data_IF_052130285961
#
_entry.id   IF_052130285961
#
_cell.length_a   1.000
_cell.length_b   1.000
_cell.length_c   1.000
_cell.angle_alpha   90.00
_cell.angle_beta   90.00
_cell.angle_gamma   90.00
#
_symmetry.space_group_name_H-M   'P 1'
#
loop_
_entity.id
_entity.type
_entity.pdbx_description
1 polymer ?
#
# COMPACT_ATOMS: atom_id res chain seq x y z
N UNK A 1 -7.67 -4.28 13.38
CA UNK A 1 -7.28 -5.50 12.55
C UNK A 1 -6.28 -6.16 13.16
N UNK A 2 -6.35 -7.67 13.07
CA UNK A 2 -5.63 -8.50 13.60
C UNK A 2 -4.69 -9.43 12.26
N UNK A 3 -3.66 -9.23 12.30
CA UNK A 3 -2.76 -9.60 11.39
C UNK A 3 -1.49 -11.05 12.07
N UNK A 4 -2.03 -12.16 11.76
CA UNK A 4 -1.27 -13.21 12.18
C UNK A 4 0.30 -13.32 11.00
N UNK A 5 1.43 -12.85 11.67
CA UNK A 5 2.75 -12.76 11.01
C UNK A 5 3.45 -14.17 11.48
N UNK A 6 3.59 -14.78 10.14
CA UNK A 6 4.49 -16.32 10.59
C UNK A 6 5.85 -15.45 11.45
N UNK A 7 6.37 -16.02 12.50
CA UNK A 7 7.00 -16.00 13.33
C UNK A 7 7.07 -14.72 14.74
N UNK A 8 5.99 -13.86 14.59
CA UNK A 8 6.10 -12.78 15.60
C UNK A 8 4.40 -13.11 15.98
N UNK A 9 3.27 -13.63 15.43
CA UNK A 9 2.29 -14.09 15.94
C UNK A 9 1.59 -13.16 15.64
N UNK A 10 0.25 -12.75 16.44
CA UNK A 10 -0.77 -12.22 15.67
C UNK A 10 -0.41 -10.46 16.62
N UNK A 11 -0.58 -9.54 15.21
CA UNK A 11 -0.31 -8.45 15.25
C UNK A 11 -1.26 -7.38 14.93
N UNK A 12 -1.82 -6.59 16.12
CA UNK A 12 -2.95 -5.59 15.99
C UNK A 12 -2.62 -4.60 15.56
N UNK A 13 -3.17 -4.39 14.29
CA UNK A 13 -2.76 -3.07 13.60
C UNK A 13 -3.48 -1.88 13.73
N UNK A 14 -3.63 -0.98 14.77
CA UNK A 14 -3.98 0.08 15.01
C UNK A 14 -5.16 0.74 13.92
N UNK A 15 -6.41 1.09 14.64
CA UNK A 15 -7.33 1.65 13.97
C UNK A 15 -6.82 2.89 12.55
N UNK A 16 -6.31 3.77 12.66
CA UNK A 16 -5.67 5.06 12.22
C UNK A 16 -4.71 4.44 10.98
N UNK A 17 -4.10 3.32 11.26
CA UNK A 17 -2.91 2.65 9.93
C UNK A 17 -3.70 1.56 9.38
N UNK A 18 -4.86 1.30 10.27
CA UNK A 18 -5.68 0.18 9.11
C UNK A 18 -6.19 1.23 8.04
N UNK A 19 -6.94 2.25 8.54
CA UNK A 19 -6.97 3.64 7.70
C UNK A 19 -6.34 3.91 6.37
N UNK A 20 -5.45 4.42 7.09
CA UNK A 20 -4.59 4.56 5.67
C UNK A 20 -4.28 3.67 4.39
N UNK A 21 -3.35 2.34 5.53
CA UNK A 21 -3.99 0.76 4.63
C UNK A 21 -4.93 0.78 3.47
N UNK A 22 -5.87 0.86 4.03
CA UNK A 22 -7.38 1.48 3.02
C UNK A 22 -7.00 2.40 2.01
N UNK A 23 -6.51 3.43 2.70
CA UNK A 23 -6.57 4.75 1.55
C UNK A 23 -5.78 4.03 0.59
N UNK A 24 -4.67 3.70 0.76
CA UNK A 24 -3.42 3.30 0.52
C UNK A 24 -3.48 1.98 -0.93
N UNK A 25 -4.61 1.03 -0.69
CA UNK A 25 -5.03 0.12 -1.02
C UNK A 25 -6.09 0.70 -2.44
N UNK A 26 -6.90 1.96 -2.40
CA UNK A 26 -8.18 2.66 -2.92
C UNK A 26 -7.48 3.15 -4.08
N UNK A 27 -6.16 3.68 -3.80
CA UNK A 27 -5.12 4.73 -4.78
C UNK A 27 -4.62 3.65 -5.35
N UNK A 28 -3.93 2.56 -4.86
CA UNK A 28 -3.44 1.68 -5.95
C UNK A 28 -3.83 1.23 -7.10
N UNK A 29 -5.45 0.31 -6.36
CA UNK A 29 -6.14 0.25 -7.65
C UNK A 29 -6.49 1.16 -8.66
N UNK A 30 -6.81 2.29 -8.47
CA UNK A 30 -6.97 3.02 -8.98
C UNK A 30 -5.56 4.01 -10.51
N UNK A 31 -4.60 3.33 -9.56
CA UNK A 31 -3.50 3.49 -10.49
C UNK A 31 -3.16 2.23 -11.49
N UNK A 32 -3.03 2.35 -12.86
CA UNK A 32 -2.37 1.02 -13.79
C UNK A 32 -1.29 0.49 -13.47
N UNK A 33 -1.04 0.46 -12.05
CA UNK A 33 0.70 -0.18 -12.14
C UNK A 33 0.40 -1.45 -11.26
N UNK A 34 0.59 -2.64 -12.27
CA UNK A 34 0.88 -4.30 -12.11
C UNK A 34 1.14 -4.51 -10.80
N UNK A 35 2.44 -3.79 -10.22
CA UNK A 35 2.96 -4.34 -9.06
C UNK A 35 2.27 -3.94 -7.92
N UNK A 36 1.49 -2.73 -7.69
CA UNK A 36 0.47 -2.30 -6.82
C UNK A 36 -0.89 -2.67 -6.11
N UNK A 37 -1.57 -2.45 -7.75
CA UNK A 37 -2.72 -3.14 -8.55
C UNK A 37 -3.42 -4.31 -8.19
N UNK A 38 -2.33 -5.60 -7.75
CA UNK A 38 -2.45 -6.57 -7.49
C UNK A 38 -2.41 -6.79 -5.55
N UNK A 39 -2.02 -5.98 -4.78
CA UNK A 39 -1.69 -5.83 -3.23
C UNK A 39 -3.07 -5.82 -2.84
N UNK A 40 -3.84 -7.15 -2.22
CA UNK A 40 -4.95 -7.41 -0.91
C UNK A 40 -4.55 -6.22 -0.13
N UNK A 41 -5.14 -5.92 0.98
CA UNK A 41 -5.26 -5.06 2.16
C UNK A 41 -3.80 -5.93 2.97
N UNK A 42 -4.24 -7.43 3.33
CA UNK A 42 -3.32 -8.47 3.83
C UNK A 42 -2.40 -8.52 3.74
N UNK A 43 -1.70 -8.38 2.04
CA UNK A 43 -0.29 -8.09 1.42
C UNK A 43 0.24 -5.94 1.67
N UNK A 44 -0.44 -5.76 1.53
CA UNK A 44 -0.30 -4.20 2.17
C UNK A 44 -0.20 -3.63 3.32
N UNK A 45 -0.76 -4.96 4.32
CA UNK A 45 -0.52 -4.80 5.88
C UNK A 45 0.99 -5.71 5.95
N UNK A 46 1.17 -6.53 5.30
CA UNK A 46 2.36 -6.89 5.70
C UNK A 46 3.62 -6.39 5.00
N UNK A 47 3.86 -5.70 3.93
CA UNK A 47 4.26 -4.69 3.54
C UNK A 47 4.63 -3.61 4.24
N UNK A 48 3.70 -3.24 4.92
CA UNK A 48 3.87 -2.40 5.89
C UNK A 48 4.23 -2.61 7.15
N UNK A 49 4.28 -3.87 7.17
CA UNK A 49 4.74 -4.05 8.73
C UNK A 49 6.43 -4.32 8.31
N UNK A 50 6.60 -5.05 7.38
CA UNK A 50 8.31 -5.18 7.06
C UNK A 50 9.07 -3.87 6.57
N UNK A 51 8.32 -2.53 5.98
CA UNK A 51 8.92 -1.64 5.68
C UNK A 51 8.57 -0.04 5.83
N UNK A 52 7.31 -0.37 6.19
CA UNK A 52 6.91 0.67 6.85
C UNK A 52 6.20 1.19 5.96
N UNK A 53 4.40 1.55 6.84
CA UNK A 53 3.72 2.17 6.06
C UNK A 53 3.92 3.65 5.24
N UNK A 54 4.85 4.77 5.69
CA UNK A 54 4.99 5.70 5.03
C UNK A 54 6.08 5.41 3.61
N UNK A 55 6.57 4.30 3.88
CA UNK A 55 7.35 4.27 2.52
C UNK A 55 6.20 3.59 1.35
N UNK A 56 4.86 2.95 1.63
CA UNK A 56 4.34 2.52 0.43
C UNK A 56 3.77 3.82 0.20
N UNK A 57 3.40 4.53 1.08
CA UNK A 57 2.76 6.06 0.54
C UNK A 57 3.62 7.01 -0.54
N UNK A 58 5.10 6.81 -0.05
CA UNK A 58 5.91 7.65 -0.81
C UNK A 58 6.13 7.02 -2.11
N UNK A 59 6.19 5.82 -2.25
CA UNK A 59 6.33 5.17 -3.43
C UNK A 59 4.80 5.23 -4.23
N UNK A 60 3.80 5.21 -3.83
CA UNK A 60 2.57 5.45 -4.06
C UNK A 60 2.36 6.96 -4.94
N UNK A 61 3.00 7.41 -4.41
CA UNK A 61 3.16 9.15 -4.64
C UNK A 61 3.96 9.43 -5.95
N UNK A 62 5.15 8.20 -6.22
CA UNK A 62 6.51 8.53 -7.45
C UNK A 62 5.18 8.14 -8.19
N UNK A 63 4.97 6.71 -7.90
CA UNK A 63 4.01 6.02 -9.19
C UNK A 63 2.65 7.19 -9.21
N UNK A 64 2.10 7.83 -8.70
CA UNK A 64 1.40 8.58 -9.38
C UNK A 64 1.73 9.98 -10.42
N UNK A 65 3.34 10.36 -9.83
CA UNK A 65 3.56 11.65 -10.67
C UNK A 65 4.49 11.24 -11.88
N UNK A 66 4.78 10.00 -12.08
CA UNK A 66 5.23 9.23 -13.51
C UNK A 66 3.73 8.88 -13.87
N UNK A 67 2.86 8.75 -13.55
CA UNK A 67 1.66 8.21 -14.48
C UNK A 67 1.29 9.22 -15.07
N UNK A 68 1.10 10.28 -14.17
CA UNK A 68 0.77 11.70 -14.72
C UNK A 68 1.43 12.08 -15.92
N UNK A 69 3.33 12.03 -15.50
CA UNK A 69 3.80 12.15 -16.89
C UNK A 69 3.91 11.99 -18.07
N UNK A 70 3.44 10.50 -18.33
CA UNK A 70 3.60 9.81 -19.15
C UNK A 70 2.21 9.64 -19.98
N UNK A 71 0.93 10.49 -19.33
CA UNK A 71 -0.52 10.78 -19.57
C UNK A 71 -0.06 12.30 -20.41
N UNK A 72 0.79 13.11 -19.80
CA UNK A 72 0.85 14.32 -20.59
C UNK A 72 1.78 14.18 -21.74
N UNK A 73 2.87 13.32 -21.74
CA UNK A 73 3.72 13.09 -22.96
C UNK A 73 2.96 12.24 -24.23
N UNK A 74 1.90 12.17 -24.38
CA UNK A 74 1.48 11.54 -25.57
C UNK A 74 0.41 12.32 -26.78
#
# INVERSE_FOLDING_TARGET
>A
MKVKVPGEGEVVIPDDELKRLRKLLKETQQLKTPELEAASLAQLTVMALSRGIGKLEDELARAKLQQKRNDIGD
#
